data_IF_790561771849
#
_entry.id   IF_790561771849
#
_cell.length_a   1.000
_cell.length_b   1.000
_cell.length_c   1.000
_cell.angle_alpha   90.00
_cell.angle_beta   90.00
_cell.angle_gamma   90.00
#
_symmetry.space_group_name_H-M   'P 1'
#
loop_
_entity.id
_entity.type
_entity.pdbx_description
1 polymer ?
#
# COMPACT_ATOMS: atom_id res chain seq x y z
N UNK A 1 -2.81 -25.79 14.42
CA UNK A 1 -2.65 -24.53 14.91
C UNK A 1 -4.66 -23.83 15.73
N UNK A 2 -4.36 -23.52 16.83
CA UNK A 2 -5.47 -22.70 17.59
C UNK A 2 -6.09 -21.50 16.61
N UNK A 3 -5.49 -20.37 16.15
CA UNK A 3 -5.69 -20.01 15.50
C UNK A 3 -6.39 -20.64 13.74
N UNK A 4 -6.12 -21.57 13.51
CA UNK A 4 -6.91 -22.00 12.50
C UNK A 4 -8.13 -22.97 12.33
N UNK A 5 -8.92 -22.99 13.81
CA UNK A 5 -9.93 -23.89 13.98
C UNK A 5 -10.66 -22.37 14.58
N UNK A 6 -10.36 -21.52 14.58
CA UNK A 6 -11.16 -20.13 15.06
C UNK A 6 -11.34 -19.16 14.02
N UNK A 7 -10.16 -19.54 12.93
CA UNK A 7 -10.17 -18.94 11.56
C UNK A 7 -11.55 -19.35 10.76
N UNK A 8 -11.58 -20.83 11.30
CA UNK A 8 -13.18 -21.64 10.32
C UNK A 8 -14.45 -21.41 11.04
N UNK A 9 -14.13 -20.73 12.14
CA UNK A 9 -15.56 -20.64 13.22
C UNK A 9 -15.95 -19.54 12.40
N UNK A 10 -14.56 -18.45 12.50
CA UNK A 10 -15.09 -17.33 11.65
C UNK A 10 -15.39 -17.04 9.73
N UNK A 11 -15.18 -17.95 9.09
CA UNK A 11 -15.79 -18.37 7.73
C UNK A 11 -17.38 -18.93 7.81
N UNK A 12 -17.44 -20.09 9.28
CA UNK A 12 -18.78 -20.51 9.72
C UNK A 12 -19.89 -19.61 9.92
N UNK A 13 -19.32 -18.81 11.00
CA UNK A 13 -20.44 -17.59 11.68
C UNK A 13 -20.52 -16.71 9.99
N UNK A 14 -19.40 -16.64 9.32
CA UNK A 14 -19.87 -15.62 7.69
C UNK A 14 -21.33 -16.39 7.13
N UNK A 15 -21.26 -17.00 7.06
CA UNK A 15 -22.13 -18.07 6.22
C UNK A 15 -23.46 -17.94 6.79
N UNK A 16 -23.44 -18.43 8.46
CA UNK A 16 -24.72 -17.68 9.19
C UNK A 16 -25.17 -16.42 8.87
N UNK A 17 -24.25 -15.50 8.88
CA UNK A 17 -24.69 -14.42 8.29
C UNK A 17 -25.46 -13.98 7.44
N UNK A 18 -24.79 -14.77 6.09
CA UNK A 18 -25.26 -14.83 5.14
C UNK A 18 -26.75 -15.33 4.88
N UNK A 19 -27.10 -16.12 5.23
CA UNK A 19 -28.15 -17.10 5.52
C UNK A 19 -29.46 -16.22 6.43
N UNK A 20 -28.82 -15.31 6.83
CA UNK A 20 -30.16 -13.80 7.79
C UNK A 20 -30.04 -13.61 7.30
N UNK A 21 -29.54 -12.23 6.28
CA UNK A 21 -29.59 -11.91 5.48
C UNK A 21 -30.76 -12.42 4.73
N UNK A 22 -30.95 -13.01 3.65
CA UNK A 22 -31.95 -13.11 3.09
C UNK A 22 -33.36 -12.81 3.69
N UNK A 23 -33.27 -13.60 5.24
CA UNK A 23 -34.52 -12.70 5.88
C UNK A 23 -35.16 -11.83 6.41
N UNK A 24 -34.13 -10.49 5.60
CA UNK A 24 -34.31 -9.34 6.19
C UNK A 24 -35.16 -8.48 5.21
N UNK A 25 -36.35 -8.18 6.27
CA UNK A 25 -37.09 -7.07 5.30
C UNK A 25 -36.74 -5.66 5.40
N UNK A 26 -35.91 -5.06 6.42
CA UNK A 26 -35.36 -3.63 6.58
C UNK A 26 -33.85 -3.29 5.66
N UNK A 27 -33.63 -4.45 4.86
CA UNK A 27 -31.95 -3.85 4.29
C UNK A 27 -32.29 -3.89 2.92
N UNK A 28 -32.38 -2.52 2.13
CA UNK A 28 -32.75 -2.27 0.91
C UNK A 28 -32.08 -3.77 0.15
N UNK A 29 -32.47 -3.85 -1.14
CA UNK A 29 -32.31 -5.14 -1.97
C UNK A 29 -30.81 -4.68 -2.57
N UNK A 30 -30.38 -3.57 -2.92
CA UNK A 30 -28.96 -2.92 -3.07
C UNK A 30 -28.22 -3.09 -2.08
N UNK A 31 -27.82 -2.96 -0.72
CA UNK A 31 -27.65 -3.25 0.31
C UNK A 31 -27.65 -4.79 0.82
N UNK A 32 -28.55 -5.49 0.55
CA UNK A 32 -28.45 -6.95 0.64
C UNK A 32 -27.43 -7.65 -0.50
N UNK A 33 -27.39 -7.65 -1.73
CA UNK A 33 -26.33 -7.74 -2.59
C UNK A 33 -25.04 -7.55 -2.59
N UNK A 34 -25.00 -6.42 -1.96
CA UNK A 34 -23.45 -5.41 -1.44
C UNK A 34 -22.76 -6.60 -0.58
N UNK A 35 -23.78 -6.43 0.70
CA UNK A 35 -23.51 -7.35 1.49
C UNK A 35 -23.16 -8.66 1.60
N UNK A 36 -23.85 -9.76 0.39
CA UNK A 36 -23.99 -10.75 0.69
C UNK A 36 -22.14 -10.61 -0.35
N UNK A 37 -22.15 -10.25 -1.15
CA UNK A 37 -20.76 -9.97 -2.13
C UNK A 37 -19.43 -10.11 -0.85
N UNK A 38 -19.74 -9.01 -0.54
CA UNK A 38 -18.44 -9.04 0.51
C UNK A 38 -18.50 -9.92 1.62
N UNK A 39 -19.62 -10.67 2.13
CA UNK A 39 -19.04 -11.84 3.06
C UNK A 39 -18.93 -12.64 2.61
N UNK A 40 -19.49 -13.25 1.18
CA UNK A 40 -18.38 -14.22 0.23
C UNK A 40 -17.02 -14.16 0.05
N UNK A 41 -16.92 -12.93 -0.41
CA UNK A 41 -15.42 -12.76 -0.71
C UNK A 41 -14.81 -12.98 0.97
N UNK A 42 -15.35 -12.36 2.33
CA UNK A 42 -14.55 -12.12 3.64
C UNK A 42 -14.35 -13.71 4.05
N UNK A 43 -15.54 -14.32 3.62
CA UNK A 43 -15.73 -16.25 3.97
C UNK A 43 -14.84 -16.98 3.38
N UNK A 44 -14.44 -16.47 2.10
CA UNK A 44 -13.16 -17.21 1.31
C UNK A 44 -12.19 -17.40 1.66
N UNK A 45 -11.65 -15.70 2.00
CA UNK A 45 -10.37 -15.27 2.21
C UNK A 45 -10.55 -16.35 3.94
N UNK A 46 -10.93 -15.87 4.73
CA UNK A 46 -10.81 -16.51 6.26
C UNK A 46 -10.56 -18.17 5.84
N UNK A 47 -11.51 -18.45 4.95
CA UNK A 47 -11.32 -20.24 4.92
C UNK A 47 -9.61 -20.25 4.52
N UNK A 48 -9.73 -20.04 3.18
CA UNK A 48 -8.55 -20.07 2.72
C UNK A 48 -6.68 -19.67 3.65
N UNK A 49 -7.37 -18.79 4.35
CA UNK A 49 -6.44 -18.56 5.12
C UNK A 49 -6.18 -19.31 6.44
N UNK A 50 -7.07 -19.80 6.99
CA UNK A 50 -6.94 -20.92 7.62
C UNK A 50 -6.30 -22.55 7.17
N UNK A 51 -6.25 -22.72 6.27
CA UNK A 51 -5.53 -23.90 5.42
C UNK A 51 -4.16 -23.60 5.58
N UNK A 52 -3.81 -21.92 5.34
CA UNK A 52 -2.36 -21.43 5.22
C UNK A 52 -1.78 -20.48 6.33
N UNK A 53 -2.09 -21.09 7.38
CA UNK A 53 -1.72 -20.10 8.61
C UNK A 53 -0.51 -20.67 9.29
N UNK A 54 0.67 -19.51 8.77
CA UNK A 54 2.68 -20.05 8.92
C UNK A 54 2.77 -19.22 10.28
N UNK A 55 1.89 -18.36 10.93
CA UNK A 55 1.99 -17.76 12.18
C UNK A 55 0.87 -17.56 13.59
N UNK A 56 1.35 -18.66 14.23
CA UNK A 56 -0.23 -18.89 15.38
C UNK A 56 -0.55 -17.92 16.28
N UNK A 57 -1.37 -16.52 15.61
CA UNK A 57 -1.56 -15.46 16.54
C UNK A 57 -3.22 -15.53 17.25
N UNK A 58 -3.93 -16.64 17.76
CA UNK A 58 -4.86 -16.78 18.51
C UNK A 58 -5.43 -15.59 19.23
N UNK A 59 -5.09 -14.55 19.61
CA UNK A 59 -6.00 -13.37 19.94
C UNK A 59 -6.44 -12.27 18.69
N UNK A 60 -5.24 -12.23 17.77
CA UNK A 60 -6.52 -11.40 16.10
C UNK A 60 -7.44 -12.30 16.31
N UNK A 61 -6.96 -13.85 15.73
CA UNK A 61 -8.05 -14.56 15.43
C UNK A 61 -9.68 -14.45 16.20
N UNK A 62 -9.54 -14.41 17.40
CA UNK A 62 -10.31 -14.19 18.16
C UNK A 62 -11.26 -12.80 18.16
N UNK A 63 -10.36 -11.84 18.10
CA UNK A 63 -10.78 -10.63 17.90
C UNK A 63 -11.85 -10.49 16.19
N UNK A 64 -11.42 -11.94 15.38
CA UNK A 64 -12.30 -11.54 14.02
C UNK A 64 -12.99 -12.28 14.56
N UNK A 65 -13.07 -13.34 15.64
CA UNK A 65 -14.71 -14.04 15.53
C UNK A 65 -15.21 -13.01 16.41
N UNK A 66 -14.92 -12.60 17.36
CA UNK A 66 -15.77 -11.77 18.39
C UNK A 66 -16.69 -10.73 17.53
N UNK A 67 -16.04 -10.30 16.32
CA UNK A 67 -16.75 -9.23 15.36
C UNK A 67 -17.55 -9.98 14.55
N UNK A 68 -17.38 -11.01 14.22
CA UNK A 68 -18.13 -11.78 13.49
C UNK A 68 -19.47 -11.98 14.07
N UNK A 69 -19.38 -12.59 14.68
CA UNK A 69 -20.31 -13.04 16.00
C UNK A 69 -21.60 -12.01 16.73
N UNK A 70 -20.72 -10.39 16.75
CA UNK A 70 -21.07 -9.46 16.95
C UNK A 70 -22.42 -9.07 16.01
N UNK A 71 -21.63 -8.99 14.42
CA UNK A 71 -22.39 -8.70 13.22
C UNK A 71 -24.09 -10.40 13.01
N UNK A 72 -23.40 -11.55 13.83
CA UNK A 72 -24.70 -12.11 13.25
C UNK A 72 -25.82 -11.89 14.40
N UNK A 73 -25.50 -11.65 15.86
CA UNK A 73 -26.36 -10.96 16.57
C UNK A 73 -27.00 -9.22 16.10
N UNK A 74 -26.55 -8.79 15.35
CA UNK A 74 -26.95 -7.46 14.90
C UNK A 74 -27.84 -7.72 13.73
N UNK A 75 -27.70 -9.00 12.55
CA UNK A 75 -28.54 -9.01 11.87
C UNK A 75 -29.61 -9.87 12.00
N UNK A 76 -30.45 -8.10 12.21
CA UNK A 76 -31.53 -8.43 12.79
C UNK A 76 -32.43 -7.36 11.89
N UNK A 77 -33.86 -7.09 11.69
CA UNK A 77 -34.77 -6.13 11.52
C UNK A 77 -34.52 -5.18 12.02
N UNK A 78 -35.24 -5.55 13.73
CA UNK A 78 -34.67 -4.95 14.92
C UNK A 78 -34.05 -3.87 14.76
N UNK A 79 -32.45 -4.28 14.69
CA UNK A 79 -31.10 -3.68 14.84
C UNK A 79 -31.05 -2.56 13.72
N UNK A 80 -31.67 -3.21 12.46
CA UNK A 80 -31.74 -2.04 11.44
C UNK A 80 -32.79 -0.91 11.56
N UNK A 81 -33.64 -0.96 12.00
CA UNK A 81 -34.53 0.03 12.66
C UNK A 81 -33.97 0.91 13.58
N UNK A 82 -33.24 0.52 14.39
CA UNK A 82 -32.49 1.58 15.83
C UNK A 82 -31.68 2.46 14.83
N UNK A 83 -30.49 1.15 14.56
CA UNK A 83 -29.36 1.94 14.07
C UNK A 83 -28.92 2.10 12.30
N UNK A 84 -29.91 2.21 11.57
CA UNK A 84 -30.11 2.08 10.32
C UNK A 84 -28.76 1.15 9.27
N UNK A 85 -29.25 1.45 7.75
CA UNK A 85 -28.55 0.58 7.47
C UNK A 85 -27.21 0.74 7.12
N UNK A 86 -26.82 1.91 6.95
CA UNK A 86 -25.58 2.42 6.93
C UNK A 86 -24.64 2.01 7.91
N UNK A 87 -24.94 1.87 9.18
CA UNK A 87 -23.61 1.29 10.42
C UNK A 87 -24.08 -0.15 10.17
N UNK A 88 -25.01 -0.93 9.56
CA UNK A 88 -24.60 -2.14 9.90
C UNK A 88 -23.51 -2.37 8.60
N UNK A 89 -23.89 -1.65 7.18
CA UNK A 89 -23.35 -2.06 5.90
C UNK A 89 -21.73 -1.43 6.51
N UNK A 90 -21.56 -0.59 7.54
CA UNK A 90 -19.83 -0.31 7.72
C UNK A 90 -19.29 -1.51 8.23
N UNK A 91 -20.46 -2.31 9.73
CA UNK A 91 -19.40 -3.37 9.88
C UNK A 91 -19.21 -4.48 9.13
N UNK A 92 -19.98 -4.99 8.14
CA UNK A 92 -19.52 -5.89 7.20
C UNK A 92 -18.57 -5.11 6.57
N UNK A 93 -18.74 -4.01 5.90
CA UNK A 93 -17.33 -3.65 5.08
C UNK A 93 -16.24 -3.67 6.31
N UNK A 94 -16.20 -3.09 7.30
CA UNK A 94 -15.14 -3.46 8.03
C UNK A 94 -14.27 -5.08 8.21
N UNK A 95 -15.83 -5.92 8.25
CA UNK A 95 -15.25 -7.40 8.35
C UNK A 95 -14.41 -7.98 7.03
N UNK A 96 -15.24 -7.34 6.10
CA UNK A 96 -14.27 -7.86 4.75
C UNK A 96 -12.81 -7.60 4.60
N UNK A 97 -12.74 -5.83 4.98
CA UNK A 97 -11.55 -5.31 5.29
C UNK A 97 -10.51 -5.91 5.83
N UNK A 98 -11.08 -6.35 7.19
CA UNK A 98 -9.90 -7.55 8.00
C UNK A 98 -9.54 -8.65 7.55
N UNK A 99 -10.91 -9.26 6.60
CA UNK A 99 -10.62 -10.75 6.04
C UNK A 99 -9.36 -10.30 4.77
N UNK A 100 -9.25 -9.46 4.07
CA UNK A 100 -8.17 -8.70 3.15
C UNK A 100 -6.95 -8.46 3.73
N UNK A 101 -6.68 -7.86 4.89
CA UNK A 101 -5.55 -7.80 5.79
C UNK A 101 -5.10 -9.05 6.61
N UNK A 102 -6.00 -9.78 6.82
CA UNK A 102 -5.51 -11.16 7.86
C UNK A 102 -4.21 -12.19 7.03
N UNK A 103 -3.94 -11.88 5.80
CA UNK A 103 -2.86 -13.08 5.23
C UNK A 103 -1.57 -12.18 5.88
N UNK A 104 -1.06 -11.38 6.11
CA UNK A 104 -0.05 -10.14 6.04
C UNK A 104 0.33 -10.85 7.93
N UNK A 105 -0.74 -10.90 8.59
CA UNK A 105 -0.58 -11.28 10.05
C UNK A 105 -0.32 -12.77 10.30
N UNK A 106 -1.01 -13.30 9.75
CA UNK A 106 -0.96 -15.02 9.69
C UNK A 106 -0.19 -15.80 8.59
N UNK A 107 -0.17 -15.53 7.40
CA UNK A 107 0.78 -16.52 6.07
C UNK A 107 1.98 -15.89 6.02
N UNK A 108 2.22 -14.59 6.84
CA UNK A 108 3.70 -13.86 6.59
C UNK A 108 3.94 -13.66 5.43
N UNK A 109 2.81 -12.69 4.67
CA UNK A 109 2.99 -11.65 3.25
C UNK A 109 3.33 -10.72 3.64
N UNK A 110 3.74 -10.35 4.62
CA UNK A 110 4.30 -8.73 5.70
C UNK A 110 5.45 -8.83 5.24
N UNK A 111 6.41 -9.91 4.63
CA UNK A 111 7.79 -9.65 3.75
C UNK A 111 7.31 -9.01 2.21
N UNK A 112 6.45 -9.43 1.32
CA UNK A 112 6.42 -8.67 0.53
C UNK A 112 5.98 -6.90 0.88
N UNK A 113 5.23 -6.78 1.83
CA UNK A 113 5.20 -5.28 2.03
C UNK A 113 6.44 -4.66 2.77
N UNK A 114 7.40 -5.52 3.18
CA UNK A 114 8.36 -5.09 3.38
C UNK A 114 9.08 -4.52 2.51
N UNK A 115 8.91 -5.28 1.40
CA UNK A 115 9.98 -5.25 -0.04
C UNK A 115 9.45 -3.87 -0.96
N UNK A 116 8.22 -3.76 -0.85
CA UNK A 116 7.48 -2.65 -1.77
C UNK A 116 8.04 -1.14 -1.04
N UNK A 117 7.86 -1.72 0.38
CA UNK A 117 8.49 -0.18 1.63
C UNK A 117 9.75 0.09 0.78
N UNK A 118 10.67 -1.15 1.04
CA UNK A 118 12.15 -0.70 0.49
C UNK A 118 12.16 0.17 -0.55
N UNK A 119 11.87 -0.90 -1.27
CA UNK A 119 11.33 -0.28 -3.26
C UNK A 119 10.91 1.45 -3.19
N UNK A 120 10.19 1.59 -2.10
CA UNK A 120 10.03 3.05 -1.98
C UNK A 120 10.78 4.15 -1.24
N UNK A 121 11.68 3.55 -0.47
CA UNK A 121 13.10 4.40 0.34
C UNK A 121 13.96 4.38 -0.52
N UNK A 122 14.28 3.60 -1.22
CA UNK A 122 15.54 3.50 -2.26
C UNK A 122 15.34 3.83 -3.26
N UNK A 123 13.78 4.48 -4.24
CA UNK A 123 13.39 5.17 -5.26
C UNK A 123 13.32 6.34 -4.74
N UNK A 124 13.06 7.10 -3.62
CA UNK A 124 13.49 8.45 -3.02
C UNK A 124 14.98 9.11 -2.78
N UNK A 125 15.35 8.15 -2.80
CA UNK A 125 17.09 8.79 -2.29
C UNK A 125 17.55 9.41 -3.70
N UNK A 126 17.89 8.71 -4.62
CA UNK A 126 18.40 9.04 -5.97
C UNK A 126 17.71 10.27 -6.22
N UNK A 127 16.19 10.55 -6.23
CA UNK A 127 15.62 11.80 -6.21
C UNK A 127 16.22 12.81 -5.58
N UNK A 128 16.42 12.56 -4.22
CA UNK A 128 17.25 13.57 -3.23
C UNK A 128 18.47 14.05 -3.45
N UNK A 129 19.41 13.36 -3.94
CA UNK A 129 20.44 13.40 -4.64
C UNK A 129 20.77 14.18 -5.73
N UNK A 130 19.91 13.90 -6.73
CA UNK A 130 19.52 14.60 -8.17
C UNK A 130 19.06 16.28 -8.36
N UNK A 131 17.79 15.85 -7.33
CA UNK A 131 17.48 17.55 -7.30
C UNK A 131 18.13 18.39 -7.13
N UNK A 132 19.08 18.45 -6.21
CA UNK A 132 20.24 19.35 -6.10
C UNK A 132 20.83 19.49 -7.43
N UNK A 133 21.19 19.09 -8.19
CA UNK A 133 21.74 19.47 -9.51
C UNK A 133 21.03 19.71 -10.19
N UNK A 134 19.72 19.66 -11.02
CA UNK A 134 18.78 20.61 -11.60
C UNK A 134 18.28 21.90 -11.38
N UNK A 135 18.61 22.42 -9.95
CA UNK A 135 18.56 23.72 -9.97
C UNK A 135 17.57 24.08 -8.88
N UNK A 136 18.02 25.21 -8.42
CA UNK A 136 17.08 25.47 -6.74
C UNK A 136 15.52 24.98 -6.73
N UNK A 137 14.75 25.20 -7.82
CA UNK A 137 13.62 25.03 -7.63
C UNK A 137 12.93 23.59 -7.60
N UNK A 138 14.31 22.66 -8.26
CA UNK A 138 13.77 20.98 -7.80
C UNK A 138 14.61 21.13 -6.32
N UNK A 139 15.58 21.33 -6.00
CA UNK A 139 15.94 21.06 -4.41
C UNK A 139 15.27 21.94 -3.52
N UNK A 140 14.13 23.11 -3.86
CA UNK A 140 13.20 23.57 -2.87
C UNK A 140 12.19 22.33 -2.70
N UNK A 141 11.73 21.87 -3.93
CA UNK A 141 10.62 20.47 -3.93
C UNK A 141 11.17 19.78 -3.07
N UNK A 142 12.70 19.13 -3.52
CA UNK A 142 12.54 17.97 -2.25
C UNK A 142 12.40 18.17 -0.99
N UNK A 143 13.15 19.57 -0.68
CA UNK A 143 13.46 19.47 0.74
C UNK A 143 11.41 19.81 1.16
N UNK A 144 10.46 20.54 0.50
CA UNK A 144 9.50 20.35 0.56
C UNK A 144 8.73 18.75 1.11
N UNK A 145 9.46 17.82 0.08
CA UNK A 145 8.73 16.46 0.26
C UNK A 145 9.31 15.67 1.38
N UNK A 146 10.45 16.47 1.28
CA UNK A 146 11.29 15.36 2.79
C UNK A 146 10.32 14.65 3.97
N UNK A 147 8.95 16.03 4.60
CA UNK A 147 8.33 16.04 5.50
C UNK A 147 7.52 14.66 5.04
N UNK A 148 6.07 14.97 3.97
CA UNK A 148 5.83 13.99 3.33
C UNK A 148 6.07 12.25 3.02
N UNK A 149 6.99 12.36 2.57
CA UNK A 149 8.32 11.14 2.61
C UNK A 149 8.41 10.63 3.80
N UNK A 150 9.63 11.51 4.85
CA UNK A 150 9.69 10.89 6.49
C UNK A 150 8.06 10.58 6.99
N UNK A 151 6.86 11.35 6.74
CA UNK A 151 5.90 10.66 7.33
C UNK A 151 5.03 9.08 6.96
N UNK A 152 5.18 9.12 5.43
CA UNK A 152 4.86 7.92 4.73
C UNK A 152 5.80 7.16 5.20
N UNK A 153 6.67 7.07 5.59
CA UNK A 153 8.14 5.65 5.81
C UNK A 153 7.28 5.44 6.98
N UNK A 154 7.19 6.31 8.09
CA UNK A 154 6.88 5.91 9.76
C UNK A 154 5.27 5.25 9.64
N UNK A 155 4.80 5.99 8.67
CA UNK A 155 3.16 4.99 8.55
C UNK A 155 2.97 3.95 8.36
N UNK A 156 3.75 3.66 6.90
CA UNK A 156 3.99 2.02 6.14
C UNK A 156 4.14 1.18 6.96
N UNK A 157 5.33 1.83 8.04
CA UNK A 157 6.09 0.59 8.40
C UNK A 157 5.30 -0.38 9.54
N UNK A 158 4.31 0.63 9.98
CA UNK A 158 2.63 0.35 10.86
C UNK A 158 2.21 0.41 9.98
N UNK A 159 1.86 0.02 9.10
CA UNK A 159 0.56 -0.75 7.77
C UNK A 159 -0.18 0.49 8.35
N UNK A 160 -0.15 2.05 8.38
CA UNK A 160 -1.16 3.13 8.59
C UNK A 160 -1.45 3.28 7.27
N UNK A 161 -3.33 3.61 6.65
CA UNK A 161 -3.34 3.87 5.59
C UNK A 161 -3.47 5.58 5.13
N UNK A 162 -2.72 6.32 6.55
CA UNK A 162 -2.13 7.81 6.15
C UNK A 162 -0.84 7.39 5.32
N UNK A 163 0.04 6.59 5.39
CA UNK A 163 1.94 6.29 4.84
C UNK A 163 1.44 5.86 3.45
N UNK A 164 0.29 5.40 3.20
CA UNK A 164 0.47 4.81 1.72
C UNK A 164 -0.39 5.96 0.77
N UNK A 165 -0.97 7.12 1.40
CA UNK A 165 -2.11 7.77 0.90
C UNK A 165 -0.58 8.95 0.43
N UNK A 166 -0.12 9.07 1.49
CA UNK A 166 1.12 9.75 1.41
C UNK A 166 2.44 9.18 0.05
N UNK A 167 2.71 8.11 0.75
CA UNK A 167 3.55 7.67 -0.46
C UNK A 167 2.73 7.62 -2.09
N UNK A 168 1.38 7.44 -2.16
CA UNK A 168 1.10 7.77 -3.56
C UNK A 168 1.23 9.22 -4.12
N UNK A 169 0.73 10.17 -3.05
CA UNK A 169 1.17 11.71 -2.82
C UNK A 169 1.94 12.35 -3.74
N UNK A 170 3.69 11.40 -3.28
CA UNK A 170 4.86 11.95 -3.09
C UNK A 170 5.30 11.22 -4.53
N UNK A 171 5.22 10.01 -4.26
CA UNK A 171 6.15 8.87 -6.02
C UNK A 171 5.95 9.85 -7.11
N UNK A 172 4.75 10.19 -7.91
CA UNK A 172 4.98 11.08 -8.93
C UNK A 172 6.01 12.16 -9.56
N UNK A 173 6.27 13.05 -8.53
CA UNK A 173 7.32 14.02 -8.76
C UNK A 173 8.64 13.37 -8.62
N UNK A 174 9.09 12.43 -8.17
CA UNK A 174 9.95 11.37 -8.09
C UNK A 174 10.50 10.83 -9.46
N UNK A 175 9.74 10.24 -9.93
CA UNK A 175 9.10 9.15 -11.30
C UNK A 175 9.57 10.10 -12.14
N UNK A 176 8.82 11.54 -12.57
CA UNK A 176 9.25 12.37 -13.50
C UNK A 176 10.64 12.88 -13.53
N UNK A 177 10.95 12.82 -12.08
CA UNK A 177 12.69 13.71 -12.35
C UNK A 177 13.26 12.64 -12.79
N UNK A 178 12.91 11.46 -12.31
CA UNK A 178 13.77 10.37 -12.69
C UNK A 178 14.21 10.24 -14.45
N UNK A 179 12.95 10.11 -15.22
CA UNK A 179 12.77 10.34 -16.72
C UNK A 179 13.71 11.69 -17.00
N UNK A 180 13.71 12.73 -16.57
CA UNK A 180 14.55 13.64 -16.90
C UNK A 180 15.94 13.49 -16.87
N UNK A 181 16.17 12.50 -15.34
CA UNK A 181 17.41 12.41 -15.06
C UNK A 181 18.04 11.69 -16.66
N UNK A 182 17.07 10.27 -16.72
CA UNK A 182 17.85 9.70 -17.73
C UNK A 182 18.00 10.37 -18.71
N UNK A 183 16.83 11.34 -19.58
CA UNK A 183 16.80 11.89 -20.74
C UNK A 183 18.15 12.51 -20.74
N UNK A 184 18.07 13.53 -19.44
CA UNK A 184 19.74 14.02 -19.72
C UNK A 184 21.21 13.40 -19.59
N UNK A 185 20.77 12.46 -18.34
CA UNK A 185 22.29 11.70 -18.52
C UNK A 185 22.84 10.74 -20.13
N UNK A 186 21.28 10.63 -21.20
CA UNK A 186 21.90 10.02 -22.32
C UNK A 186 22.55 11.25 -23.12
N UNK A 187 21.42 12.30 -23.20
CA UNK A 187 21.82 13.72 -23.75
C UNK A 187 23.54 14.25 -23.87
N UNK A 188 23.76 13.97 -22.11
CA UNK A 188 25.21 14.37 -21.92
C UNK A 188 26.65 13.29 -21.98
N UNK A 189 26.27 12.18 -22.50
CA UNK A 189 27.28 11.16 -22.55
C UNK A 189 27.26 11.23 -23.91
N UNK A 190 26.62 11.33 -24.77
CA UNK A 190 26.54 11.46 -26.17
C UNK A 190 26.88 12.73 -26.88
N UNK A 191 27.09 13.96 -25.87
CA UNK A 191 27.39 15.72 -26.59
C UNK A 191 28.91 15.70 -25.48
N UNK A 192 29.99 15.88 -26.63
CA UNK A 192 30.97 16.30 -26.13
C UNK A 192 31.06 17.93 -25.53
N UNK A 193 30.47 18.26 -26.47
CA UNK A 193 29.99 20.21 -25.70
C UNK A 193 29.84 20.09 -24.43
N UNK A 194 28.54 19.00 -24.19
CA UNK A 194 27.90 19.11 -22.67
C UNK A 194 29.06 18.50 -21.70
N UNK A 195 29.76 17.69 -22.22
CA UNK A 195 30.48 16.82 -21.09
C UNK A 195 31.82 18.29 -21.02
N UNK A 196 32.19 19.19 -22.23
CA UNK A 196 33.25 20.08 -21.53
C UNK A 196 32.59 21.41 -20.39
N UNK A 197 31.28 21.86 -21.18
CA UNK A 197 30.38 22.52 -20.26
C UNK A 197 30.89 22.13 -19.07
N UNK A 198 30.15 21.38 -18.58
CA UNK A 198 29.92 20.48 -17.19
C UNK A 198 31.77 20.47 -16.60
N UNK A 199 32.43 20.04 -17.42
CA UNK A 199 33.84 19.91 -16.54
C UNK A 199 34.41 21.53 -16.80
N UNK A 200 34.22 22.18 -17.26
CA UNK A 200 34.21 23.70 -17.47
C UNK A 200 33.49 24.53 -15.84
N UNK A 201 32.00 24.16 -15.92
CA UNK A 201 31.89 24.88 -14.77
C UNK A 201 31.97 24.20 -13.43
N UNK A 202 32.13 23.44 -13.21
CA UNK A 202 32.73 22.37 -11.93
C UNK A 202 34.46 22.55 -11.58
N UNK A 203 34.82 22.93 -12.94
CA UNK A 203 36.83 23.23 -12.77
C UNK A 203 37.23 21.78 -12.39
N UNK A 204 36.61 20.93 -13.35
CA UNK A 204 37.27 19.19 -13.27
C UNK A 204 37.77 18.95 -14.47
N UNK A 205 37.92 17.37 -14.21
CA UNK A 205 37.87 16.52 -15.83
C UNK A 205 36.95 16.19 -16.78
N UNK A 206 37.39 16.22 -17.73
CA UNK A 206 36.22 15.68 -18.85
C UNK A 206 35.56 13.99 -17.90
N UNK A 207 36.64 13.24 -17.39
CA UNK A 207 36.64 11.90 -16.74
C UNK A 207 35.21 12.12 -15.93
N UNK A 208 35.93 13.64 -15.00
CA UNK A 208 34.84 13.59 -13.61
C UNK A 208 33.48 14.07 -14.20
N UNK A 209 33.27 14.92 -15.36
CA UNK A 209 31.84 15.27 -15.65
C UNK A 209 31.33 14.00 -16.53
N UNK A 210 31.54 12.77 -17.45
CA UNK A 210 31.15 11.67 -17.36
C UNK A 210 30.91 10.65 -16.44
N UNK A 211 31.40 11.04 -15.36
CA UNK A 211 30.91 10.15 -14.38
C UNK A 211 29.75 10.70 -13.41
N UNK A 212 29.69 12.01 -13.66
CA UNK A 212 28.98 12.36 -12.93
C UNK A 212 27.15 12.69 -13.82
N UNK A 213 27.60 12.08 -15.03
CA UNK A 213 26.43 12.30 -16.35
C UNK A 213 25.57 10.77 -16.04
N UNK A 214 26.83 9.92 -15.88
CA UNK A 214 26.43 8.47 -15.33
C UNK A 214 25.82 8.38 -14.37
N UNK A 215 26.15 8.67 -13.59
CA UNK A 215 25.80 9.07 -12.18
C UNK A 215 24.24 9.60 -12.27
N UNK A 216 24.03 10.61 -12.72
CA UNK A 216 22.66 11.09 -13.22
C UNK A 216 21.69 10.28 -13.76
N UNK A 217 22.33 9.48 -14.89
CA UNK A 217 21.41 8.33 -15.80
C UNK A 217 21.14 7.42 -14.72
N UNK A 218 21.94 6.76 -14.15
CA UNK A 218 22.05 5.46 -12.85
C UNK A 218 20.88 6.13 -11.97
N UNK A 219 20.90 6.71 -11.29
CA UNK A 219 19.88 7.81 -10.47
C UNK A 219 18.67 8.07 -10.78
N UNK A 220 18.37 8.50 -11.89
CA UNK A 220 17.52 8.48 -12.80
C UNK A 220 16.58 7.00 -13.12
N UNK A 221 17.35 6.32 -13.43
CA UNK A 221 16.65 4.45 -13.73
C UNK A 221 16.27 4.35 -12.67
N UNK A 222 17.20 4.03 -11.40
CA UNK A 222 17.15 3.45 -10.28
C UNK A 222 15.75 4.29 -9.32
N UNK A 223 15.39 5.21 -9.66
CA UNK A 223 14.01 6.05 -8.86
C UNK A 223 13.05 5.45 -9.87
N UNK A 224 12.58 5.35 -11.50
CA UNK A 224 11.87 5.04 -12.29
C UNK A 224 11.91 3.69 -11.79
N UNK A 225 12.70 2.16 -11.97
CA UNK A 225 12.66 1.20 -11.79
C UNK A 225 11.89 0.96 -9.89
N UNK A 226 12.41 1.40 -9.11
CA UNK A 226 11.81 1.32 -7.51
C UNK A 226 10.80 1.38 -7.23
N UNK A 227 10.78 2.96 -7.46
CA UNK A 227 9.30 3.75 -7.70
C UNK A 227 8.22 3.63 -8.07
N UNK A 228 8.40 2.47 -9.47
CA UNK A 228 7.43 2.18 -10.38
C UNK A 228 7.03 0.57 -9.86
N UNK A 229 7.87 0.15 -9.03
CA UNK A 229 7.33 -1.15 -8.47
C UNK A 229 7.13 -0.84 -7.32
N UNK A 230 7.72 -0.20 -6.55
CA UNK A 230 6.52 0.32 -4.82
C UNK A 230 5.28 0.97 -5.34
N UNK A 231 5.23 1.65 -6.62
CA UNK A 231 3.81 1.97 -7.00
C UNK A 231 2.84 0.78 -7.10
N UNK A 232 2.85 -0.54 -7.72
CA UNK A 232 2.64 -1.35 -8.38
C UNK A 232 1.92 -2.18 -6.93
N UNK A 233 3.64 -2.82 -6.37
CA UNK A 233 3.30 -3.49 -4.98
C UNK A 233 2.41 -3.18 -4.05
N UNK A 234 2.77 -1.60 -3.94
CA UNK A 234 1.84 -1.08 -2.81
C UNK A 234 0.72 -0.72 -3.06
N UNK A 235 0.04 -0.64 -4.17
CA UNK A 235 -1.34 -0.65 -5.02
C UNK A 235 -2.41 -2.13 -4.48
N UNK A 236 -1.29 -2.90 -5.17
CA UNK A 236 -1.51 -4.46 -5.16
C UNK A 236 -1.72 -4.46 -3.71
N UNK A 237 -0.86 -4.51 -2.56
CA UNK A 237 -1.57 -5.13 -1.05
C UNK A 237 -1.94 -3.44 -0.34
N UNK A 238 -2.60 -3.07 -1.35
CA UNK A 238 -3.60 -1.39 -0.21
C UNK A 238 -4.41 -2.21 1.36
N UNK A 239 -4.39 -3.39 0.58
CA UNK A 239 -5.48 -3.34 1.64
C UNK A 239 -5.01 -3.92 3.08
N UNK A 240 -3.87 -4.21 3.11
CA UNK A 240 -2.50 -4.68 4.13
C UNK A 240 -2.89 -2.89 4.74
N UNK A 241 -2.63 -2.20 4.43
CA UNK A 241 -3.31 -0.85 5.38
C UNK A 241 -4.41 -0.22 5.82
N UNK A 242 -4.46 -0.27 7.56
CA UNK A 242 -5.74 0.12 8.08
C UNK A 242 -5.89 1.25 8.36
#
# INVERSE_FOLDING_TARGET
>A
MKSQEILRDVAQTIEDIEKKINSLTKLSDKNKQKALKLLEEARRNFMELSENVAVDNQELANFFLKRAVKIKNNTTDRYLEKMGEKEYMKDIVALNKYSKAAPYDFAGEVKVLHRAYRAFLFGMIPFYIVSGIFGPVYAVTALILIIPTLLAMLSMRKRGNLGLMLAFAVMPIPMVMGAFSIRYGIYALTNQEELMRIAQELGKSLAFAQAIAAIILLAGAASLILLGYASYALYKHRHAFL
#
